data_IF_164149158265
#
_entry.id   IF_164149158265
#
_cell.length_a   1.000
_cell.length_b   1.000
_cell.length_c   1.000
_cell.angle_alpha   90.00
_cell.angle_beta   90.00
_cell.angle_gamma   90.00
#
_symmetry.space_group_name_H-M   'P 1'
#
loop_
_entity.id
_entity.type
_entity.pdbx_description
1 polymer ?
#
# COMPACT_ATOMS: atom_id res chain seq x y z
N UNK A 1 -16.31 0.49 -8.40
CA UNK A 1 -16.36 -0.98 -8.66
C UNK A 1 -15.97 -1.89 -8.29
N UNK A 2 -16.23 -3.25 -8.40
CA UNK A 2 -15.54 -4.50 -7.56
C UNK A 2 -14.42 -4.47 -8.78
N UNK A 3 -13.21 -4.80 -7.86
CA UNK A 3 -11.52 -4.94 -8.96
C UNK A 3 -11.39 -3.83 -9.09
N UNK A 4 -11.95 -2.67 -8.87
CA UNK A 4 -11.41 -1.45 -8.93
C UNK A 4 -9.35 -1.31 -8.62
N UNK A 5 -8.49 -0.82 -9.11
CA UNK A 5 -7.23 -0.56 -8.38
C UNK A 5 -7.13 0.65 -7.90
N UNK A 6 -6.16 0.44 -6.44
CA UNK A 6 -5.78 2.06 -6.31
C UNK A 6 -4.25 2.06 -5.77
N UNK A 7 -3.98 2.91 -6.56
CA UNK A 7 -2.36 2.82 -6.45
C UNK A 7 -2.03 4.19 -6.04
N UNK A 8 -0.94 4.21 -5.13
CA UNK A 8 -0.27 5.76 -4.11
C UNK A 8 1.20 5.02 -4.31
N UNK A 9 1.53 6.46 -4.91
CA UNK A 9 3.31 6.55 -4.61
C UNK A 9 3.75 7.38 -3.17
N UNK A 10 4.55 6.95 -2.35
CA UNK A 10 4.98 7.71 -1.01
C UNK A 10 5.92 8.20 -1.08
N UNK A 11 6.43 9.08 -0.58
CA UNK A 11 8.25 9.34 -0.48
C UNK A 11 8.41 9.14 0.79
N UNK A 12 7.99 9.36 1.71
CA UNK A 12 8.65 9.29 3.24
C UNK A 12 7.67 7.76 3.86
N UNK A 13 8.67 7.59 4.45
CA UNK A 13 8.82 6.33 5.48
C UNK A 13 7.19 6.44 6.07
N UNK A 14 6.70 7.75 7.02
CA UNK A 14 5.91 7.99 7.60
C UNK A 14 4.08 7.32 6.77
N UNK A 15 4.17 8.51 5.13
CA UNK A 15 3.44 7.83 4.48
C UNK A 15 2.80 6.61 4.10
N UNK A 16 3.88 6.37 3.64
CA UNK A 16 4.54 4.27 3.31
C UNK A 16 3.29 3.52 4.66
N UNK A 17 3.66 3.94 5.79
CA UNK A 17 3.92 3.05 7.23
C UNK A 17 1.97 3.13 6.73
N UNK A 18 1.02 4.49 6.83
CA UNK A 18 -0.12 4.70 6.69
C UNK A 18 -1.12 4.31 5.81
N UNK A 19 -0.30 4.24 4.57
CA UNK A 19 -0.83 3.82 3.03
C UNK A 19 -0.97 2.09 3.76
N UNK A 20 0.31 1.49 4.12
CA UNK A 20 0.10 0.02 4.48
C UNK A 20 -0.64 -0.16 5.38
N UNK A 21 -0.91 0.31 6.32
CA UNK A 21 -1.82 -0.07 7.19
C UNK A 21 -3.27 -0.22 6.88
N UNK A 22 -3.60 1.07 6.32
CA UNK A 22 -4.88 1.08 5.56
C UNK A 22 -5.40 -0.03 4.47
N UNK A 23 -4.45 -0.43 3.90
CA UNK A 23 -4.60 -1.67 2.56
C UNK A 23 -4.53 -2.80 3.69
N UNK A 24 -3.92 -2.90 5.46
CA UNK A 24 -3.59 -3.95 5.53
C UNK A 24 -5.07 -4.79 6.60
N UNK A 25 -5.33 -3.48 7.67
CA UNK A 25 -6.49 -3.52 8.08
C UNK A 25 -7.64 -2.79 7.93
N UNK A 26 -7.38 -1.77 7.04
CA UNK A 26 -8.86 -1.41 6.60
C UNK A 26 -8.79 0.28 7.04
N UNK A 27 -7.37 0.37 8.35
CA UNK A 27 -7.62 1.66 9.17
C UNK A 27 -5.78 2.24 9.28
N UNK A 28 -6.32 3.61 9.52
CA UNK A 28 -4.54 4.15 9.56
C UNK A 28 -4.10 3.30 10.92
N UNK A 29 -4.05 3.09 12.08
CA UNK A 29 -3.79 2.83 12.70
C UNK A 29 -3.33 1.49 12.49
N UNK A 30 -3.71 0.41 11.99
CA UNK A 30 -2.80 -0.85 11.62
C UNK A 30 -3.44 -1.66 12.74
N UNK A 31 -4.50 -1.03 13.18
CA UNK A 31 -5.43 -2.31 14.20
C UNK A 31 -6.14 -3.42 13.54
N UNK A 32 -5.87 -4.73 13.70
CA UNK A 32 -6.55 -5.56 12.79
C UNK A 32 -7.85 -6.06 13.67
N UNK A 33 -8.97 -5.23 13.30
CA UNK A 33 -10.68 -5.54 13.69
C UNK A 33 -10.68 -6.45 13.15
N UNK A 34 -10.98 -7.71 14.15
CA UNK A 34 -11.42 -9.19 13.24
C UNK A 34 -13.01 -9.70 13.62
N UNK A 35 -13.84 -9.91 13.05
CA UNK A 35 -15.12 -10.51 13.33
C UNK A 35 -15.08 -12.06 14.24
N UNK A 36 -16.67 -12.13 14.92
CA UNK A 36 -15.84 -13.56 15.71
C UNK A 36 -16.10 -14.65 15.03
N UNK A 37 -15.85 -14.29 13.70
CA UNK A 37 -15.71 -15.72 12.52
C UNK A 37 -13.90 -15.26 12.34
N UNK A 38 -13.41 -14.78 12.59
CA UNK A 38 -11.72 -14.34 12.12
C UNK A 38 -11.80 -13.31 10.80
N UNK A 39 -12.62 -13.02 10.75
CA UNK A 39 -12.61 -12.60 9.20
C UNK A 39 -12.05 -10.64 9.68
N UNK A 40 -11.26 -10.47 8.58
CA UNK A 40 -10.56 -8.81 8.68
C UNK A 40 -11.58 -7.66 7.89
N UNK A 41 -11.95 -7.22 8.51
CA UNK A 41 -12.73 -5.75 8.15
C UNK A 41 -12.31 -5.04 7.02
N UNK A 42 -12.01 -5.59 5.81
CA UNK A 42 -10.93 -4.48 4.68
C UNK A 42 -11.57 -4.41 3.53
N UNK A 43 -11.82 -3.44 3.35
CA UNK A 43 -12.08 -2.96 2.48
C UNK A 43 -11.04 -3.50 0.30
N UNK A 44 -9.90 -3.50 0.69
CA UNK A 44 -8.78 -4.08 -0.34
C UNK A 44 -8.02 -5.37 -0.16
N UNK A 45 -7.92 -5.42 -1.53
CA UNK A 45 -6.53 -6.80 -1.43
C UNK A 45 -5.19 -6.25 -1.48
N UNK A 46 -4.17 -6.39 -0.92
CA UNK A 46 -2.59 -6.02 -1.61
C UNK A 46 -2.51 -7.01 -2.86
N UNK A 47 -2.41 -6.09 -4.07
CA UNK A 47 -1.93 -7.32 -5.49
C UNK A 47 -0.20 -7.50 -4.61
N UNK A 48 0.69 -6.75 -4.48
CA UNK A 48 1.81 -6.71 -4.12
C UNK A 48 2.00 -7.48 -2.85
N UNK A 49 2.78 -8.28 -2.45
CA UNK A 49 3.35 -8.03 -0.81
C UNK A 49 4.53 -6.97 -0.55
N UNK A 50 4.87 -6.80 -1.35
CA UNK A 50 6.27 -6.46 -1.04
C UNK A 50 6.10 -4.44 -1.99
N UNK A 51 6.69 -3.87 -1.54
CA UNK A 51 6.67 -2.33 -1.96
C UNK A 51 7.54 -2.27 -3.10
N UNK A 52 7.05 -1.37 -4.97
CA UNK A 52 7.68 -1.34 -5.73
C UNK A 52 8.38 -0.36 -5.40
N UNK A 53 9.79 -0.33 -5.78
CA UNK A 53 10.64 0.53 -5.71
C UNK A 53 11.19 1.44 -7.11
N UNK A 54 12.05 2.68 -6.93
CA UNK A 54 12.31 2.76 -8.47
C UNK A 54 13.53 2.33 -8.91
N UNK A 55 13.39 1.79 -10.13
CA UNK A 55 14.72 0.96 -10.66
C UNK A 55 16.19 1.73 -11.08
N UNK A 56 17.37 1.08 -11.16
CA UNK A 56 18.33 1.67 -10.87
C UNK A 56 18.96 3.03 -12.13
N UNK A 57 18.19 2.70 -13.32
CA UNK A 57 18.44 3.43 -14.40
C UNK A 57 17.26 4.88 -13.96
N UNK A 58 15.77 4.82 -13.60
CA UNK A 58 15.18 6.23 -13.11
C UNK A 58 16.23 6.53 -12.35
N UNK A 59 16.14 5.70 -10.86
CA UNK A 59 16.81 6.92 -10.14
C UNK A 59 18.29 7.66 -10.22
N UNK A 60 18.50 7.29 -11.35
CA UNK A 60 20.08 8.22 -12.22
C UNK A 60 19.10 9.26 -13.00
N UNK A 61 18.23 9.01 -13.71
CA UNK A 61 17.60 9.95 -14.63
C UNK A 61 16.62 10.98 -13.68
N UNK A 62 16.40 10.48 -12.02
CA UNK A 62 15.81 11.17 -11.46
C UNK A 62 15.75 10.82 -10.35
N UNK A 63 16.57 11.64 -9.61
CA UNK A 63 16.88 11.86 -8.22
C UNK A 63 15.76 12.06 -7.14
N UNK A 64 14.72 11.94 -7.57
CA UNK A 64 13.29 12.23 -6.67
C UNK A 64 12.71 10.90 -6.54
N UNK A 65 12.67 10.49 -7.58
CA UNK A 65 12.44 8.50 -7.27
C UNK A 65 13.11 7.89 -6.29
N UNK A 66 13.78 8.30 -6.15
CA UNK A 66 15.24 7.06 -5.02
C UNK A 66 14.05 6.92 -3.88
N UNK A 67 13.65 7.76 -3.01
CA UNK A 67 12.66 7.70 -2.14
C UNK A 67 11.41 6.81 -2.79
N UNK A 68 10.87 7.38 -3.88
CA UNK A 68 9.47 6.41 -3.97
C UNK A 68 9.39 4.81 -3.77
N UNK A 69 7.86 4.89 -3.00
CA UNK A 69 7.47 3.50 -2.67
C UNK A 69 5.75 3.73 -3.17
N UNK A 70 5.77 2.02 -4.31
CA UNK A 70 4.77 2.07 -4.84
C UNK A 70 4.03 0.98 -4.42
N UNK A 71 3.01 1.38 -3.81
CA UNK A 71 2.16 0.30 -3.37
C UNK A 71 0.51 0.37 -4.00
N UNK A 72 0.09 -0.41 -4.56
CA UNK A 72 -1.06 -1.39 -5.13
C UNK A 72 -1.95 -2.34 -4.51
N UNK A 73 -3.51 -1.99 -4.53
CA UNK A 73 -4.57 -2.39 -3.98
C UNK A 73 -5.61 -2.77 -5.13
N UNK A 74 -6.30 -3.73 -4.64
CA UNK A 74 -7.75 -4.09 -5.29
C UNK A 74 -8.79 -4.02 -4.55
N UNK A 75 -9.92 -3.42 -4.79
CA UNK A 75 -11.32 -3.21 -4.27
C UNK A 75 -11.87 -4.80 -4.62
N UNK A 76 -11.81 -5.11 -3.03
CA UNK A 76 -12.58 -6.53 -2.78
C UNK A 76 -14.50 -6.10 -3.48
#
# INVERSE_FOLDING_TARGET
KPGGRFVVITFHSIEDRVVKNYFKTGNFEGVVKKDNFGNISRLFTLINKNVILAGQNEQKNNIRSRSAKLRVAEKI
#
